data_IF_453201472416
#
_entry.id   IF_453201472416
#
_cell.length_a   1.000
_cell.length_b   1.000
_cell.length_c   1.000
_cell.angle_alpha   90.00
_cell.angle_beta   90.00
_cell.angle_gamma   90.00
#
_symmetry.space_group_name_H-M   'P 1'
#
loop_
_entity.id
_entity.type
_entity.pdbx_description
1 polymer ?
#
# COMPACT_ATOMS: atom_id res chain seq x y z
N UNK A 1 40.87 0.61 -9.30
CA UNK A 1 40.26 -0.26 -8.75
C UNK A 1 39.27 0.55 -8.06
N UNK A 2 38.70 0.40 -7.39
CA UNK A 2 37.32 1.29 -7.09
C UNK A 2 37.70 1.91 -5.50
N UNK A 3 37.98 3.05 -5.45
CA UNK A 3 37.77 3.37 -3.78
C UNK A 3 36.23 3.71 -2.93
N UNK A 4 36.41 2.88 -2.10
CA UNK A 4 35.29 3.08 -1.15
C UNK A 4 35.72 3.35 0.05
N UNK A 5 34.80 5.18 -0.04
CA UNK A 5 34.88 5.65 1.90
C UNK A 5 34.17 4.65 3.01
N UNK A 6 35.02 4.86 3.66
CA UNK A 6 34.70 4.33 5.05
C UNK A 6 33.82 5.84 5.81
N UNK A 7 32.33 5.38 6.60
CA UNK A 7 32.25 6.26 7.56
C UNK A 7 31.81 5.18 8.39
N UNK A 8 32.15 5.13 9.50
CA UNK A 8 31.39 5.15 11.32
C UNK A 8 30.14 5.04 11.22
N UNK A 9 29.97 4.24 12.11
CA UNK A 9 29.64 3.88 13.46
C UNK A 9 28.18 4.94 14.25
N UNK A 10 27.15 4.29 14.83
CA UNK A 10 26.43 4.48 15.96
C UNK A 10 26.00 3.04 16.48
N UNK A 11 26.00 2.03 17.02
CA UNK A 11 26.70 2.52 18.60
C UNK A 11 25.60 2.37 19.32
N UNK A 12 25.44 1.29 20.24
CA UNK A 12 24.65 0.67 21.27
C UNK A 12 24.54 -0.57 21.84
N UNK A 13 25.77 -0.95 22.58
CA UNK A 13 25.95 -1.23 23.60
C UNK A 13 25.48 -2.93 24.16
N UNK A 14 27.02 -3.76 24.40
CA UNK A 14 27.40 -3.99 25.75
C UNK A 14 25.59 -5.00 26.11
N UNK A 15 26.08 -6.20 25.93
CA UNK A 15 26.43 -8.00 26.66
C UNK A 15 25.49 -8.20 27.93
N UNK A 16 24.68 -8.96 27.44
CA UNK A 16 24.01 -9.76 29.13
C UNK A 16 24.26 -11.29 29.00
N UNK A 17 25.28 -11.93 28.62
CA UNK A 17 25.09 -13.69 28.88
C UNK A 17 24.61 -14.09 30.07
N UNK A 18 23.43 -14.38 30.00
CA UNK A 18 22.72 -15.52 31.27
C UNK A 18 22.41 -16.59 30.49
N UNK A 19 23.88 -17.85 30.61
CA UNK A 19 23.50 -19.36 30.62
C UNK A 19 22.67 -19.66 31.76
N UNK A 20 21.54 -19.88 30.99
CA UNK A 20 20.49 -20.97 31.60
C UNK A 20 20.10 -21.96 30.99
N UNK A 21 20.53 -23.18 31.53
CA UNK A 21 20.22 -24.59 31.00
C UNK A 21 18.96 -24.84 31.43
N UNK A 22 17.89 -24.66 30.44
CA UNK A 22 16.51 -24.87 31.02
C UNK A 22 15.29 -24.95 29.96
N UNK A 23 15.15 -26.37 29.45
CA UNK A 23 13.84 -27.04 28.88
C UNK A 23 13.06 -25.85 27.88
N UNK A 24 13.10 -26.10 26.75
CA UNK A 24 11.64 -26.10 26.37
C UNK A 24 11.14 -24.55 25.59
N UNK A 25 11.34 -24.14 23.99
CA UNK A 25 10.66 -23.38 22.85
C UNK A 25 11.32 -23.28 21.83
N UNK A 26 11.52 -23.46 21.05
CA UNK A 26 12.41 -22.86 19.87
C UNK A 26 11.98 -21.92 19.36
N UNK A 27 12.15 -20.37 20.00
CA UNK A 27 12.40 -18.91 19.17
C UNK A 27 12.79 -19.35 18.02
N UNK A 28 10.99 -19.53 17.02
CA UNK A 28 11.44 -19.06 15.56
C UNK A 28 11.78 -17.56 15.78
N UNK A 29 12.74 -16.93 15.09
CA UNK A 29 13.15 -15.98 14.83
C UNK A 29 12.87 -15.79 13.61
N UNK A 30 11.21 -15.05 13.59
CA UNK A 30 10.82 -14.85 12.60
C UNK A 30 11.84 -13.95 11.92
N UNK A 31 12.57 -14.58 10.77
CA UNK A 31 13.16 -14.11 9.50
C UNK A 31 12.27 -12.70 9.37
N UNK A 32 12.74 -11.70 9.10
CA UNK A 32 12.20 -10.39 8.44
C UNK A 32 12.52 -11.17 7.24
N UNK A 33 11.53 -11.56 6.83
CA UNK A 33 11.26 -11.66 5.03
C UNK A 33 11.90 -10.37 4.42
N UNK A 34 12.76 -10.89 3.56
CA UNK A 34 13.41 -9.31 2.56
C UNK A 34 12.29 -9.05 1.89
N UNK A 35 11.87 -7.89 2.09
CA UNK A 35 10.57 -6.76 1.71
C UNK A 35 10.43 -7.60 0.26
N UNK A 36 9.66 -8.41 0.36
CA UNK A 36 8.89 -9.21 -0.78
C UNK A 36 8.14 -7.84 -1.60
N UNK A 37 7.94 -7.93 -2.74
CA UNK A 37 7.40 -6.80 -3.79
C UNK A 37 6.05 -7.76 -4.49
N UNK A 38 5.01 -6.84 -4.60
CA UNK A 38 3.66 -7.79 -4.65
C UNK A 38 3.00 -6.66 -6.13
N UNK A 39 3.10 -6.67 -6.86
CA UNK A 39 2.18 -6.52 -8.19
C UNK A 39 1.10 -5.77 -8.36
N UNK A 40 0.59 -4.78 -8.39
CA UNK A 40 -1.02 -4.30 -8.32
C UNK A 40 -0.77 -3.71 -9.68
N UNK A 41 -2.40 -3.88 -9.74
CA UNK A 41 -2.81 -3.11 -11.23
C UNK A 41 -3.89 -2.11 -10.71
N UNK A 42 -4.05 -1.43 -11.17
CA UNK A 42 -4.73 0.31 -10.76
C UNK A 42 -5.50 0.27 -12.36
N UNK A 43 -6.97 0.32 -12.33
CA UNK A 43 -7.73 1.09 -13.06
C UNK A 43 -8.58 2.25 -12.61
N UNK A 44 -8.84 3.73 -13.34
CA UNK A 44 -9.40 4.71 -13.36
C UNK A 44 -10.13 4.82 -14.09
N UNK A 45 -11.83 4.64 -13.48
CA UNK A 45 -12.72 4.76 -14.37
C UNK A 45 -13.37 5.82 -14.19
N UNK A 46 -13.76 7.16 -14.89
CA UNK A 46 -14.47 8.06 -14.61
C UNK A 46 -15.41 8.44 -16.12
N UNK A 47 -16.24 8.99 -15.79
CA UNK A 47 -17.64 9.00 -16.77
C UNK A 47 -18.38 7.66 -16.84
N UNK A 48 -17.96 6.77 -16.64
CA UNK A 48 -18.72 5.52 -17.37
C UNK A 48 -17.50 4.39 -17.96
N UNK A 49 -16.59 5.59 -18.13
CA UNK A 49 -15.12 4.83 -19.27
C UNK A 49 -13.83 4.63 -18.63
N UNK A 50 -12.97 3.37 -18.88
CA UNK A 50 -11.54 3.37 -17.95
C UNK A 50 -11.37 4.28 -19.09
N UNK A 51 -10.59 5.02 -17.90
CA UNK A 51 -9.79 6.71 -17.80
C UNK A 51 -8.37 6.14 -18.39
N UNK A 52 -7.52 5.34 -17.36
CA UNK A 52 -6.42 4.90 -16.97
C UNK A 52 -5.89 3.94 -16.44
N UNK A 53 -5.11 2.76 -16.77
CA UNK A 53 -4.82 1.62 -15.96
C UNK A 53 -3.01 1.89 -16.15
N UNK A 54 -2.36 1.82 -14.61
CA UNK A 54 -0.85 1.42 -14.62
C UNK A 54 -1.17 0.61 -13.72
N UNK A 55 0.42 -0.25 -13.48
CA UNK A 55 0.82 -0.74 -12.42
C UNK A 55 1.94 -0.86 -11.92
N UNK A 56 1.84 -1.04 -10.29
CA UNK A 56 3.10 -0.55 -9.52
C UNK A 56 3.28 -2.03 -8.31
N UNK A 57 4.47 -1.79 -8.64
CA UNK A 57 5.02 -2.77 -8.05
C UNK A 57 5.08 -2.12 -5.95
N UNK A 58 4.68 -3.09 -4.45
CA UNK A 58 4.49 -2.04 -3.82
C UNK A 58 4.95 -2.89 -2.87
N UNK A 59 5.83 -3.15 -1.29
CA UNK A 59 6.12 -3.62 -0.64
C UNK A 59 4.59 -4.97 0.12
N UNK A 60 5.06 -5.84 0.24
CA UNK A 60 3.88 -6.99 0.88
C UNK A 60 3.37 -6.41 2.09
N UNK A 61 2.07 -6.39 2.11
CA UNK A 61 1.28 -5.85 3.19
C UNK A 61 1.07 -4.29 2.57
N UNK A 62 1.38 -3.77 1.88
CA UNK A 62 1.20 -2.35 1.58
C UNK A 62 -0.03 -1.88 1.26
N UNK A 63 -0.96 -0.74 1.73
CA UNK A 63 -2.66 -0.57 1.47
C UNK A 63 -2.62 -0.20 0.16
N UNK A 64 -4.31 -0.07 -0.46
CA UNK A 64 -4.61 0.38 -1.42
C UNK A 64 -3.99 1.67 -1.92
N UNK A 65 -4.27 2.53 -0.53
CA UNK A 65 -3.63 3.99 -0.50
C UNK A 65 -2.04 3.82 -1.04
N UNK A 66 -1.78 3.77 -0.78
CA UNK A 66 -0.22 3.71 -1.12
C UNK A 66 0.31 3.07 -2.01
N UNK A 67 -0.06 1.98 -2.70
CA UNK A 67 0.24 1.85 -4.49
C UNK A 67 -0.87 2.66 -5.39
N UNK A 68 -1.90 3.63 -4.63
CA UNK A 68 -2.68 4.66 -6.02
C UNK A 68 -1.59 5.79 -5.74
N UNK A 69 -1.38 6.50 -4.09
CA UNK A 69 -0.31 7.32 -4.11
C UNK A 69 0.80 7.49 -4.89
N UNK A 70 1.63 5.88 -5.27
CA UNK A 70 2.85 6.13 -6.28
C UNK A 70 1.99 6.22 -7.76
N UNK A 71 1.10 6.26 -7.86
CA UNK A 71 1.12 6.56 -9.63
C UNK A 71 0.51 7.62 -10.08
N UNK A 72 -0.53 8.34 -9.21
CA UNK A 72 -1.17 9.53 -9.30
C UNK A 72 -1.12 10.71 -8.16
N UNK A 73 -1.52 11.68 -8.17
CA UNK A 73 -1.62 12.74 -7.34
C UNK A 73 -2.77 12.32 -6.32
N UNK A 74 -3.12 12.19 -5.57
CA UNK A 74 -4.44 11.75 -4.14
C UNK A 74 -4.63 12.79 -3.55
N UNK A 75 -5.43 13.34 -3.48
CA UNK A 75 -6.34 13.79 -1.98
C UNK A 75 -7.02 13.24 -1.49
N UNK A 76 -6.78 13.25 -0.26
CA UNK A 76 -7.72 12.55 0.57
C UNK A 76 -8.46 13.36 1.84
N UNK A 77 -9.22 13.47 2.73
CA UNK A 77 -9.76 14.21 3.62
C UNK A 77 -10.57 12.86 4.71
N UNK A 78 -9.83 12.94 6.01
CA UNK A 78 -10.61 11.99 6.75
C UNK A 78 -10.20 10.35 6.27
N UNK A 79 -9.42 9.89 5.65
CA UNK A 79 -8.87 8.92 4.94
C UNK A 79 -10.07 8.37 3.62
N UNK A 80 -10.65 9.21 3.41
CA UNK A 80 -11.17 8.99 2.11
C UNK A 80 -10.72 9.87 1.24
N UNK A 81 -10.72 9.47 0.04
CA UNK A 81 -10.10 9.80 -1.50
C UNK A 81 -11.34 11.14 -1.80
N UNK A 82 -10.97 12.65 -1.85
CA UNK A 82 -11.32 13.17 -2.72
C UNK A 82 -10.99 13.47 -4.06
N UNK A 83 -9.90 13.27 -4.45
CA UNK A 83 -9.21 13.64 -5.94
C UNK A 83 -8.26 12.47 -6.35
N UNK A 84 -8.23 12.06 -7.37
CA UNK A 84 -7.31 11.48 -7.94
C UNK A 84 -6.82 12.01 -8.95
N UNK A 85 -5.15 11.93 -9.85
CA UNK A 85 -5.18 12.74 -11.19
C UNK A 85 -5.95 14.18 -11.10
N UNK A 86 -6.21 14.89 -10.44
CA UNK A 86 -6.70 16.27 -10.29
C UNK A 86 -8.39 16.19 -10.87
N UNK A 87 -8.83 14.40 -11.07
CA UNK A 87 -10.59 14.44 -11.07
C UNK A 87 -11.18 14.44 -9.28
N UNK A 88 -11.81 15.50 -8.95
CA UNK A 88 -12.25 15.37 -7.54
C UNK A 88 -13.91 14.99 -7.84
N UNK A 89 -14.09 14.50 -6.50
CA UNK A 89 -15.55 14.24 -6.16
C UNK A 89 -16.58 15.82 -6.19
N UNK A 90 -17.68 15.67 -6.36
CA UNK A 90 -18.47 16.78 -6.01
C UNK A 90 -19.66 16.00 -5.55
N UNK A 91 -19.71 16.68 -4.13
CA UNK A 91 -20.62 15.94 -3.11
C UNK A 91 -22.20 16.72 -3.51
N UNK A 92 -22.56 17.85 -4.04
CA UNK A 92 -23.75 18.09 -4.84
C UNK A 92 -24.09 17.35 -5.54
N UNK A 93 -23.24 16.55 -6.18
CA UNK A 93 -23.87 15.90 -7.49
C UNK A 93 -23.83 14.36 -7.16
N UNK A 94 -23.66 14.37 -5.68
CA UNK A 94 -23.13 12.30 -5.24
C UNK A 94 -22.64 12.34 -5.92
N UNK A 95 -21.52 12.55 -6.57
CA UNK A 95 -20.15 12.36 -7.31
C UNK A 95 -18.96 11.44 -6.21
N UNK A 96 -18.63 10.42 -6.01
CA UNK A 96 -17.90 9.87 -5.13
C UNK A 96 -16.84 9.03 -6.08
N UNK A 97 -15.58 8.91 -5.44
CA UNK A 97 -14.91 7.89 -5.62
C UNK A 97 -15.07 6.52 -4.80
N UNK A 98 -15.44 5.44 -5.54
CA UNK A 98 -15.79 4.12 -4.85
C UNK A 98 -14.44 3.32 -5.39
N UNK A 99 -14.10 1.97 -4.69
CA UNK A 99 -13.02 0.92 -5.96
C UNK A 99 -13.39 -0.29 -5.34
N UNK A 100 -12.81 -1.22 -5.88
CA UNK A 100 -13.59 -2.87 -5.76
C UNK A 100 -12.22 -3.22 -6.31
N UNK A 101 -11.81 -4.71 -6.07
CA UNK A 101 -10.66 -5.26 -5.93
C UNK A 101 -11.10 -6.50 -6.47
N UNK A 102 -10.58 -6.55 -7.60
CA UNK A 102 -10.53 -8.05 -8.47
C UNK A 102 -12.12 -8.30 -8.43
N UNK A 103 -13.05 -7.14 -9.27
CA UNK A 103 -14.22 -7.24 -9.29
C UNK A 103 -15.26 -6.67 -7.94
N UNK A 104 -15.20 -7.18 -7.09
CA UNK A 104 -16.06 -7.23 -5.65
C UNK A 104 -15.28 -6.07 -4.75
N UNK A 105 -16.60 -5.34 -4.16
CA UNK A 105 -16.34 -4.37 -3.70
C UNK A 105 -15.51 -4.30 -2.05
N UNK A 106 -14.76 -3.27 -1.55
CA UNK A 106 -14.13 -4.05 -0.62
C UNK A 106 -14.43 -3.16 0.68
N UNK A 107 -14.41 -4.05 1.90
CA UNK A 107 -15.38 -3.75 3.02
C UNK A 107 -14.38 -2.81 3.95
N UNK A 108 -13.14 -2.33 3.45
CA UNK A 108 -12.16 -1.28 4.50
C UNK A 108 -11.96 -0.32 3.37
N UNK A 109 -11.57 0.84 4.01
CA UNK A 109 -11.16 1.86 3.25
C UNK A 109 -10.26 1.83 2.51
N UNK A 110 -9.57 2.52 1.64
CA UNK A 110 -8.64 2.16 1.06
C UNK A 110 -7.21 2.62 1.29
N UNK A 111 -6.88 3.10 2.92
CA UNK A 111 -6.03 3.66 3.47
C UNK A 111 -5.50 2.60 4.40
N UNK A 112 -6.76 1.47 4.94
CA UNK A 112 -6.57 0.19 5.56
C UNK A 112 -6.60 -0.78 5.01
N UNK A 113 -7.04 -1.46 3.54
CA UNK A 113 -7.00 -2.60 2.72
C UNK A 113 -5.60 -2.79 2.31
N UNK A 114 -5.50 -3.81 2.79
CA UNK A 114 -3.95 -4.49 2.11
C UNK A 114 -4.29 -5.04 0.73
N UNK A 115 -3.17 -4.67 0.14
CA UNK A 115 -2.65 -5.18 -1.56
C UNK A 115 -2.03 -6.47 -1.46
N UNK A 116 -2.48 -7.46 -2.22
CA UNK A 116 -2.15 -8.96 -2.45
C UNK A 116 -1.57 -9.08 -3.86
N UNK A 117 -0.86 -10.05 -3.97
CA UNK A 117 0.10 -9.71 -5.57
C UNK A 117 -0.88 -9.92 -6.82
N UNK A 118 -0.67 -9.50 -7.70
CA UNK A 118 -1.97 -9.71 -9.18
C UNK A 118 -2.95 -9.24 -8.70
N UNK A 119 -3.50 -8.26 -7.34
CA UNK A 119 -4.54 -7.66 -7.33
C UNK A 119 -4.68 -6.29 -8.63
N UNK A 120 -6.22 -6.55 -8.84
CA UNK A 120 -7.01 -5.82 -9.81
C UNK A 120 -7.32 -4.32 -9.37
N UNK A 121 -7.09 -3.24 -8.41
CA UNK A 121 -7.87 -2.65 -8.08
C UNK A 121 -8.49 -1.52 -9.39
N UNK A 122 -9.82 -1.29 -9.07
CA UNK A 122 -10.57 -0.22 -9.69
C UNK A 122 -10.94 0.60 -9.00
N UNK A 123 -10.48 2.10 -9.35
CA UNK A 123 -11.53 3.13 -8.39
C UNK A 123 -12.56 3.82 -9.54
N UNK A 124 -13.71 4.12 -9.00
CA UNK A 124 -14.72 4.57 -9.97
C UNK A 124 -15.14 5.60 -9.58
N UNK A 125 -15.07 6.98 -10.62
CA UNK A 125 -16.01 8.26 -9.86
C UNK A 125 -17.08 8.30 -10.56
N UNK A 126 -18.25 7.86 -9.93
CA UNK A 126 -19.54 7.80 -10.38
C UNK A 126 -20.25 8.51 -9.57
N UNK A 127 -22.06 8.73 -9.91
CA UNK A 127 -22.80 9.31 -9.02
C UNK A 127 -23.42 7.73 -8.30
N UNK A 128 -23.62 8.03 -6.93
CA UNK A 128 -23.89 7.29 -5.57
C UNK A 128 -25.57 7.87 -5.45
N UNK A 129 -26.56 6.80 -5.93
CA UNK A 129 -27.87 7.41 -5.73
C UNK A 129 -28.26 7.31 -4.37
#
# INVERSE_FOLDING_TARGET
MKKNKLSVLAGIATIFTFTVAGYGSTQNVQQVDAASKVRVTYTLKVNNKNYKTKSVKVPKHSTVMQGLKKLWKVKSTDGFITSIDGKSQNKAKKVYWTYTINGKFASKGAAEQKVANKDKVKFTLAKID
#
